data_IF_780510630508
#
_entry.id   IF_780510630508
#
_cell.length_a   1.000
_cell.length_b   1.000
_cell.length_c   1.000
_cell.angle_alpha   90.00
_cell.angle_beta   90.00
_cell.angle_gamma   90.00
#
_symmetry.space_group_name_H-M   'P 1'
#
loop_
_entity.id
_entity.type
_entity.pdbx_description
1 polymer ?
#
# COMPACT_ATOMS: atom_id res chain seq x y z
N UNK A 1 18.39 28.34 5.61
CA UNK A 1 17.00 28.11 5.48
C UNK A 1 16.63 27.19 6.26
N UNK A 2 15.45 27.80 6.46
CA UNK A 2 14.70 27.37 8.02
C UNK A 2 14.39 25.65 7.99
N UNK A 3 14.43 25.20 9.03
CA UNK A 3 15.23 23.47 8.53
C UNK A 3 14.24 22.73 10.03
N UNK A 4 13.32 23.47 9.92
CA UNK A 4 12.02 23.06 11.06
C UNK A 4 10.71 22.38 10.23
N UNK A 5 10.20 21.78 10.88
CA UNK A 5 8.47 20.90 10.09
C UNK A 5 8.17 22.21 10.33
N UNK A 6 7.13 22.09 9.38
CA UNK A 6 5.78 23.07 9.25
C UNK A 6 4.96 22.34 9.77
N UNK A 7 3.94 23.04 10.36
CA UNK A 7 3.26 22.24 11.53
C UNK A 7 1.92 21.60 10.67
N UNK A 8 1.52 23.15 9.84
CA UNK A 8 0.52 22.76 8.61
C UNK A 8 0.78 21.60 7.62
N UNK A 9 1.99 21.59 7.30
CA UNK A 9 2.35 20.53 6.87
C UNK A 9 2.01 19.26 7.31
N UNK A 10 2.51 19.39 8.33
CA UNK A 10 2.53 17.88 9.59
C UNK A 10 0.92 17.32 9.29
N UNK A 11 0.25 18.39 9.86
CA UNK A 11 -1.20 18.19 10.24
C UNK A 11 -1.87 17.69 8.67
N UNK A 12 -1.35 18.24 7.67
CA UNK A 12 -2.05 17.94 6.67
C UNK A 12 -1.47 16.21 6.27
N UNK A 13 -0.42 15.95 6.41
CA UNK A 13 0.34 14.49 6.18
C UNK A 13 -0.45 13.52 7.17
N UNK A 14 -0.47 14.13 8.40
CA UNK A 14 -1.07 13.36 9.13
C UNK A 14 -2.64 12.63 8.69
N UNK A 15 -3.40 13.88 8.30
CA UNK A 15 -4.48 14.01 7.82
C UNK A 15 -4.69 12.98 6.81
N UNK A 16 -3.86 12.96 5.82
CA UNK A 16 -3.73 11.79 4.81
C UNK A 16 -3.28 10.48 5.08
N UNK A 17 -2.24 10.26 5.94
CA UNK A 17 -1.62 9.12 6.34
C UNK A 17 -3.22 8.43 6.87
N UNK A 18 -3.84 8.97 8.01
CA UNK A 18 -4.72 8.27 8.43
C UNK A 18 -5.59 7.65 7.85
N UNK A 19 -6.37 9.19 6.85
CA UNK A 19 -7.50 8.06 5.97
C UNK A 19 -7.23 7.68 4.94
N UNK A 20 -5.92 7.43 4.37
CA UNK A 20 -5.67 6.44 3.94
C UNK A 20 -5.56 4.88 3.86
N UNK A 21 -4.89 5.11 4.95
CA UNK A 21 -5.08 3.69 5.99
C UNK A 21 -6.51 3.06 6.36
N UNK A 22 -7.65 3.99 6.87
CA UNK A 22 -8.76 3.77 6.84
C UNK A 22 -9.14 2.83 5.54
N UNK A 23 -9.28 3.69 4.25
CA UNK A 23 -9.65 3.50 2.92
C UNK A 23 -9.00 2.23 2.62
N UNK A 24 -7.68 2.06 3.01
CA UNK A 24 -7.00 1.09 2.70
C UNK A 24 -7.65 -0.60 2.93
N UNK A 25 -8.03 -0.41 4.01
CA UNK A 25 -8.94 -1.59 4.77
C UNK A 25 -10.16 -1.96 3.90
N UNK A 26 -11.12 -1.11 3.76
CA UNK A 26 -12.36 -0.91 2.52
C UNK A 26 -11.68 -1.61 0.97
N UNK A 27 -10.43 -1.39 0.54
CA UNK A 27 -10.04 -1.74 -1.40
C UNK A 27 -9.44 -3.16 -1.04
N UNK A 28 -8.95 -3.53 0.48
CA UNK A 28 -8.56 -4.93 0.56
C UNK A 28 -9.60 -6.30 0.58
N UNK A 29 -10.49 -5.62 1.27
CA UNK A 29 -11.95 -6.20 1.83
C UNK A 29 -12.68 -6.45 0.18
N UNK A 30 -12.71 -5.29 -0.70
CA UNK A 30 -12.97 -5.44 -2.08
C UNK A 30 -12.25 -6.42 -2.87
N UNK A 31 -11.03 -6.27 -2.90
CA UNK A 31 -9.86 -7.07 -3.74
C UNK A 31 -9.99 -8.80 -2.78
N UNK A 32 -9.86 -8.59 -1.92
CA UNK A 32 -10.32 -10.36 -1.05
C UNK A 32 -11.11 -10.93 -1.92
N UNK A 33 -13.05 -9.86 -2.03
CA UNK A 33 -14.17 -10.20 -3.04
C UNK A 33 -13.72 -11.05 -4.45
N UNK A 34 -12.67 -10.24 -4.87
CA UNK A 34 -12.44 -10.32 -6.41
C UNK A 34 -11.29 -11.40 -6.94
N UNK A 35 -10.55 -11.48 -5.99
CA UNK A 35 -9.44 -12.32 -6.23
C UNK A 35 -9.86 -14.16 -6.02
N UNK A 36 -9.09 -14.80 -7.20
CA UNK A 36 -9.29 -16.50 -7.39
C UNK A 36 -8.03 -17.02 -6.46
N UNK A 37 -7.08 -16.66 -6.28
CA UNK A 37 -6.12 -17.23 -6.15
C UNK A 37 -5.89 -16.97 -4.22
N UNK A 38 -5.74 -17.78 -3.71
CA UNK A 38 -5.81 -18.10 -2.61
C UNK A 38 -4.62 -17.56 -1.23
N UNK A 39 -3.03 -18.00 -2.19
CA UNK A 39 -2.40 -17.17 -1.30
C UNK A 39 -1.96 -15.67 -1.38
N UNK A 40 -3.02 -14.92 -2.81
CA UNK A 40 -3.28 -13.82 -2.95
C UNK A 40 -3.76 -13.49 -1.74
N UNK A 41 -5.11 -13.95 -2.00
CA UNK A 41 -5.93 -13.78 -0.55
C UNK A 41 -5.13 -13.72 0.78
N UNK A 42 -4.31 -14.33 1.18
CA UNK A 42 -3.83 -14.57 2.38
C UNK A 42 -3.01 -13.28 2.40
N UNK A 43 -2.06 -13.20 1.19
CA UNK A 43 -1.28 -11.53 1.56
C UNK A 43 -2.12 -10.00 2.00
N UNK A 44 -3.62 -10.33 1.11
CA UNK A 44 -4.28 -9.13 1.57
C UNK A 44 -4.92 -9.28 2.84
N UNK A 45 -5.67 -10.24 3.55
CA UNK A 45 -5.60 -10.43 4.69
C UNK A 45 -4.60 -9.76 5.78
N UNK A 46 -2.88 -10.30 5.83
CA UNK A 46 -2.31 -9.29 6.34
C UNK A 46 -1.99 -7.88 6.11
N UNK A 47 -1.81 -7.34 4.70
CA UNK A 47 -2.07 -5.90 4.37
C UNK A 47 -3.48 -5.35 5.02
N UNK A 48 -4.46 -5.73 5.50
CA UNK A 48 -6.03 -5.55 6.19
C UNK A 48 -5.71 -5.31 7.61
N UNK A 49 -4.80 -6.08 8.27
CA UNK A 49 -4.20 -6.31 9.97
C UNK A 49 -3.37 -5.23 9.80
N UNK A 50 -2.69 -5.11 9.02
CA UNK A 50 -1.12 -4.48 8.90
C UNK A 50 -2.49 -3.17 9.19
N UNK A 51 -3.27 -2.31 8.32
CA UNK A 51 -3.37 -1.23 7.73
C UNK A 51 -4.44 -1.24 9.10
N UNK A 52 -4.84 -2.28 9.51
CA UNK A 52 -5.75 -1.90 11.23
C UNK A 52 -5.28 -0.91 12.40
N UNK A 53 -3.86 -2.04 12.23
CA UNK A 53 -2.84 -1.69 13.33
C UNK A 53 -2.01 -0.24 12.74
N UNK A 54 -2.40 0.13 11.89
CA UNK A 54 -1.56 1.61 11.37
C UNK A 54 -2.32 2.66 11.83
N UNK A 55 -3.87 2.39 11.16
CA UNK A 55 -4.98 2.93 11.56
C UNK A 55 -4.90 3.60 13.23
N UNK A 56 -4.90 2.42 14.24
CA UNK A 56 -4.71 2.64 15.33
C UNK A 56 -3.64 4.15 16.17
N UNK A 57 -2.33 3.34 15.53
CA UNK A 57 -1.10 4.09 15.47
C UNK A 57 -0.97 5.89 15.62
N UNK A 58 -1.51 5.91 14.22
CA UNK A 58 -1.93 7.20 13.63
C UNK A 58 -2.96 7.49 14.57
N UNK A 59 -4.09 7.04 14.81
CA UNK A 59 -4.69 7.88 15.64
C UNK A 59 -4.02 8.48 17.11
N UNK A 60 -3.49 6.92 17.49
CA UNK A 60 -2.77 8.03 18.60
C UNK A 60 -1.31 9.15 18.52
N UNK A 61 -1.47 9.24 17.41
CA UNK A 61 -0.42 10.32 17.35
C UNK A 61 -0.91 11.67 17.43
N UNK A 62 -2.09 12.06 16.66
CA UNK A 62 -3.38 12.36 16.88
C UNK A 62 -3.61 12.91 18.46
N UNK A 63 -3.94 12.31 18.90
CA UNK A 63 -4.60 11.86 20.95
C UNK A 63 -2.83 12.76 21.28
N UNK A 64 -2.02 12.24 21.43
CA UNK A 64 -0.89 12.56 21.82
C UNK A 64 0.08 13.92 21.18
N UNK A 65 -0.52 14.69 20.01
CA UNK A 65 -0.31 15.64 19.94
C UNK A 65 -1.67 16.90 20.03
N UNK A 66 -2.89 16.54 20.52
CA UNK A 66 -3.89 16.50 20.55
C UNK A 66 -4.70 17.60 19.72
N UNK A 67 -4.48 17.05 18.68
CA UNK A 67 -5.19 16.68 17.38
C UNK A 67 -6.20 15.96 17.36
N UNK A 68 -7.52 16.64 16.46
CA UNK A 68 -8.68 15.90 16.36
C UNK A 68 -8.56 15.00 15.03
N UNK A 69 -8.81 13.79 15.62
CA UNK A 69 -8.42 12.78 14.37
C UNK A 69 -10.33 12.87 13.83
N UNK A 70 -10.99 13.09 14.08
CA UNK A 70 -12.08 12.98 13.04
C UNK A 70 -12.38 14.53 12.25
N UNK A 71 -11.87 15.66 12.76
CA UNK A 71 -11.82 16.92 12.06
C UNK A 71 -11.47 16.57 10.38
N UNK A 72 -12.33 17.21 9.72
CA UNK A 72 -12.61 17.24 8.01
C UNK A 72 -11.58 18.25 7.54
N UNK A 73 -10.58 17.79 6.72
CA UNK A 73 -10.02 19.02 6.00
C UNK A 73 -9.86 18.45 5.09
N UNK A 74 -9.65 19.39 3.76
CA UNK A 74 -9.81 19.57 2.69
C UNK A 74 -8.48 18.10 2.02
N UNK A 75 -7.49 17.73 2.51
CA UNK A 75 -6.55 17.08 2.37
C UNK A 75 -7.31 14.99 3.02
N UNK A 76 -7.93 15.69 3.84
CA UNK A 76 -8.87 14.25 4.09
C UNK A 76 -9.28 13.87 3.28
N UNK A 77 -10.24 15.32 2.68
CA UNK A 77 -11.32 14.71 1.88
C UNK A 77 -10.88 14.36 0.54
N UNK A 78 -9.86 14.69 -0.27
CA UNK A 78 -9.27 14.23 -0.57
C UNK A 78 -9.01 13.05 -0.82
N UNK A 79 -8.10 12.22 0.31
CA UNK A 79 -7.81 10.92 0.60
C UNK A 79 -8.90 10.35 0.35
N UNK A 80 -9.79 10.24 0.98
CA UNK A 80 -11.36 10.08 1.19
C UNK A 80 -11.88 9.59 -0.43
N UNK A 81 -11.80 10.35 -1.16
CA UNK A 81 -12.36 10.69 -2.45
C UNK A 81 -11.30 9.41 -3.33
N UNK A 82 -10.07 9.62 -3.32
CA UNK A 82 -8.99 8.39 -3.90
C UNK A 82 -9.49 7.34 -3.15
N UNK A 83 -9.72 6.87 -1.90
CA UNK A 83 -9.50 5.50 -2.01
C UNK A 83 -11.13 5.12 -1.96
N UNK A 84 -12.17 6.11 -1.82
CA UNK A 84 -13.23 5.56 -2.76
C UNK A 84 -13.84 5.02 -4.12
N UNK A 85 -12.77 5.64 -5.15
CA UNK A 85 -12.73 6.25 -6.65
C UNK A 85 -12.61 4.66 -6.79
N UNK A 86 -10.84 4.22 -6.08
CA UNK A 86 -9.99 2.35 -6.13
C UNK A 86 -11.46 1.55 -5.55
N UNK A 87 -12.82 1.51 -4.55
CA UNK A 87 -13.52 1.09 -4.45
C UNK A 87 -14.47 0.75 -5.86
N UNK A 88 -14.65 1.88 -6.47
CA UNK A 88 -15.52 2.20 -7.28
C UNK A 88 -14.78 1.41 -8.45
N UNK A 89 -13.72 1.85 -9.28
CA UNK A 89 -12.77 0.63 -10.03
C UNK A 89 -13.00 -0.61 -10.10
N UNK A 90 -12.46 -1.34 -8.56
CA UNK A 90 -12.71 -2.69 -8.84
C UNK A 90 -14.32 -3.06 -8.35
N UNK A 91 -15.06 -2.42 -8.43
CA UNK A 91 -16.88 -2.77 -8.27
C UNK A 91 -17.07 -2.65 -10.15
N UNK A 92 -16.84 -1.95 -10.50
CA UNK A 92 -16.88 -1.61 -11.74
C UNK A 92 -16.02 -2.91 -12.63
N UNK A 93 -14.78 -3.46 -12.48
CA UNK A 93 -14.26 -4.63 -12.70
C UNK A 93 -14.83 -6.03 -12.81
N UNK A 94 -15.54 -6.28 -11.42
CA UNK A 94 -15.98 -7.48 -11.07
C UNK A 94 -17.38 -7.00 -11.73
N UNK A 95 -18.33 -6.08 -12.04
CA UNK A 95 -19.50 -6.34 -13.11
C UNK A 95 -19.15 -6.31 -14.68
N UNK A 96 -18.01 -6.61 -15.24
CA UNK A 96 -17.88 -7.08 -16.28
C UNK A 96 -17.22 -8.55 -16.38
N UNK A 97 -17.52 -9.21 -15.13
CA UNK A 97 -17.95 -10.58 -15.41
C UNK A 97 -16.68 -11.22 -15.49
N UNK A 98 -15.69 -10.75 -15.70
CA UNK A 98 -14.20 -11.53 -15.65
C UNK A 98 -13.61 -11.44 -14.66
N UNK A 99 -13.67 -12.54 -13.97
CA UNK A 99 -12.45 -12.83 -12.49
C UNK A 99 -11.41 -12.48 -12.86
N UNK A 100 -10.66 -13.13 -13.78
CA UNK A 100 -9.21 -12.53 -13.88
C UNK A 100 -9.11 -11.28 -13.99
N UNK A 101 -9.79 -10.64 -15.07
CA UNK A 101 -9.77 -9.25 -15.32
C UNK A 101 -9.87 -8.57 -13.95
N UNK A 102 -11.28 -8.56 -13.16
CA UNK A 102 -11.03 -7.93 -11.78
C UNK A 102 -10.32 -8.14 -10.63
N UNK A 103 -9.48 -9.80 -10.64
CA UNK A 103 -8.38 -9.85 -9.99
C UNK A 103 -7.19 -9.27 -10.45
N UNK A 104 -6.93 -8.95 -11.08
CA UNK A 104 -5.79 -7.63 -11.91
C UNK A 104 -5.92 -6.31 -11.27
N UNK A 105 -7.13 -6.13 -11.99
CA UNK A 105 -7.57 -4.48 -11.47
C UNK A 105 -7.82 -4.06 -9.96
N UNK A 106 -7.76 -5.52 -9.15
CA UNK A 106 -8.12 -5.29 -7.63
C UNK A 106 -6.72 -5.10 -7.08
N UNK A 107 -5.88 -5.97 -7.69
CA UNK A 107 -4.05 -6.24 -7.62
C UNK A 107 -3.22 -4.38 -7.89
N UNK A 108 -3.83 -3.83 -9.10
CA UNK A 108 -3.47 -2.74 -9.41
C UNK A 108 -3.89 -1.54 -8.49
N UNK A 109 -5.63 -2.10 -7.48
CA UNK A 109 -5.64 -0.68 -6.70
C UNK A 109 -5.28 -0.48 -5.32
N UNK A 110 -4.70 -1.87 -4.99
CA UNK A 110 -3.68 -2.45 -4.06
C UNK A 110 -2.59 -1.55 -4.01
N UNK A 111 -1.62 -2.06 -5.17
CA UNK A 111 -0.74 -1.56 -5.49
C UNK A 111 -0.86 0.21 -5.13
N UNK A 112 -1.64 0.94 -5.59
CA UNK A 112 -1.75 2.50 -5.24
C UNK A 112 -2.02 2.77 -3.98
N UNK A 113 -2.80 2.08 -3.15
CA UNK A 113 -2.81 1.94 -1.97
C UNK A 113 -1.59 1.83 -1.19
N UNK A 114 -0.65 1.16 -1.52
CA UNK A 114 0.99 0.14 -0.99
C UNK A 114 1.70 1.34 -1.48
N UNK A 115 1.89 1.91 -2.60
CA UNK A 115 2.59 3.15 -2.70
C UNK A 115 2.78 3.85 -1.91
N UNK A 116 1.26 4.56 -2.16
CA UNK A 116 0.84 5.77 -1.06
C UNK A 116 1.30 5.70 0.62
N UNK A 117 0.92 4.37 1.12
CA UNK A 117 1.18 3.96 2.55
C UNK A 117 2.41 4.24 2.97
N UNK A 118 3.47 3.42 2.03
CA UNK A 118 4.82 3.25 2.24
C UNK A 118 5.31 5.10 1.58
N UNK A 119 4.80 6.04 1.25
CA UNK A 119 4.79 7.42 1.00
C UNK A 119 4.95 8.07 2.01
N UNK A 120 3.58 8.35 2.64
CA UNK A 120 3.32 8.62 4.11
C UNK A 120 4.26 8.13 5.13
N UNK A 121 4.55 7.14 5.13
CA UNK A 121 5.67 6.15 6.50
C UNK A 121 6.67 7.22 5.78
N UNK A 122 7.48 7.12 5.10
CA UNK A 122 8.92 7.52 4.50
C UNK A 122 8.72 9.20 4.84
N UNK A 123 7.88 10.14 4.72
CA UNK A 123 7.24 11.40 5.21
C UNK A 123 7.33 11.58 6.55
N UNK A 124 6.81 10.78 7.32
CA UNK A 124 6.21 11.01 8.87
C UNK A 124 7.65 10.76 9.05
N UNK A 125 8.73 9.76 9.08
CA UNK A 125 10.21 9.71 9.71
C UNK A 125 11.22 10.87 8.91
N UNK A 126 10.89 10.85 7.74
CA UNK A 126 11.37 12.44 7.62
C UNK A 126 11.17 13.83 8.49
N UNK A 127 9.94 13.32 8.94
CA UNK A 127 9.31 14.60 9.88
C UNK A 127 9.62 14.82 11.14
N UNK A 128 10.02 13.25 11.40
CA UNK A 128 10.35 12.42 12.71
C UNK A 128 11.87 12.69 13.35
N UNK A 129 12.61 13.21 12.09
CA UNK A 129 13.95 13.67 12.38
C UNK A 129 14.30 15.10 11.96
N UNK A 130 13.41 15.62 11.08
CA UNK A 130 13.64 17.29 11.37
C UNK A 130 12.42 18.11 12.52
N UNK A 131 12.08 17.28 13.44
CA UNK A 131 11.01 17.99 14.32
C UNK A 131 11.88 18.03 15.28
N UNK A 132 12.02 18.80 16.50
CA UNK A 132 12.31 19.19 17.67
C UNK A 132 10.70 18.61 19.08
N UNK A 133 11.71 18.38 20.10
CA UNK A 133 10.47 18.28 21.58
C UNK A 133 9.75 17.60 21.59
N UNK A 134 8.80 17.33 21.95
CA UNK A 134 7.54 16.46 22.52
C UNK A 134 7.12 16.06 20.81
N UNK A 135 6.88 16.63 19.95
CA UNK A 135 6.05 16.29 18.76
C UNK A 135 7.42 15.46 17.84
N UNK A 136 8.73 15.61 18.14
CA UNK A 136 9.74 14.51 17.37
C UNK A 136 9.81 13.35 17.91
N UNK A 137 9.58 13.42 19.40
CA UNK A 137 9.34 12.23 20.36
C UNK A 137 7.89 11.10 20.03
N UNK A 138 7.07 11.94 19.82
CA UNK A 138 6.03 11.10 19.73
C UNK A 138 6.29 10.67 17.98
N UNK A 139 6.22 11.17 16.83
CA UNK A 139 6.82 10.66 15.59
C UNK A 139 7.69 9.62 15.18
N UNK A 140 8.71 9.53 16.69
CA UNK A 140 9.50 8.61 16.39
C UNK A 140 8.74 7.68 16.95
N UNK A 141 8.69 7.41 17.46
CA UNK A 141 7.76 6.24 18.40
C UNK A 141 6.43 5.54 17.50
N UNK A 142 6.11 6.58 16.93
CA UNK A 142 4.83 5.93 15.86
C UNK A 142 5.28 5.57 14.42
N UNK A 143 6.76 5.71 13.87
CA UNK A 143 7.76 5.49 13.19
C UNK A 143 8.34 4.41 13.16
N UNK A 144 8.52 3.82 14.61
CA UNK A 144 9.17 2.54 15.14
C UNK A 144 8.52 2.08 15.10
N UNK A 145 6.99 2.29 15.28
CA UNK A 145 5.63 1.22 15.53
C UNK A 145 4.93 1.07 14.17
N UNK A 146 5.38 1.60 13.23
CA UNK A 146 5.11 1.77 11.79
C UNK A 146 6.10 0.77 10.98
N UNK A 147 7.31 0.82 11.26
CA UNK A 147 8.36 -0.07 10.62
C UNK A 147 8.83 -1.11 11.48
N UNK A 148 8.26 -1.74 12.94
CA UNK A 148 8.23 -3.00 13.49
C UNK A 148 7.07 -3.70 12.70
N UNK A 149 6.69 -3.67 11.85
CA UNK A 149 5.26 -3.91 10.64
C UNK A 149 6.04 -3.75 9.03
N UNK A 150 6.90 -3.58 9.42
CA UNK A 150 7.71 -3.70 7.68
C UNK A 150 7.86 -5.55 6.98
N UNK A 151 6.60 -5.57 6.66
CA UNK A 151 6.51 -6.57 5.87
C UNK A 151 6.81 -5.79 4.18
N UNK A 152 7.12 -6.66 3.37
CA UNK A 152 7.82 -6.38 2.03
C UNK A 152 6.28 -6.59 1.06
N UNK A 153 5.05 -6.19 1.90
CA UNK A 153 3.86 -6.11 1.13
C UNK A 153 4.02 -5.56 0.07
N UNK A 154 4.73 -4.30 -0.45
CA UNK A 154 4.98 -3.22 -1.27
C UNK A 154 5.72 -3.78 -2.40
N UNK A 155 6.86 -4.69 -1.86
CA UNK A 155 7.08 -5.34 -3.13
C UNK A 155 5.89 -7.02 -3.46
N UNK A 156 5.95 -7.14 -2.78
CA UNK A 156 5.08 -8.56 -3.07
C UNK A 156 4.09 -7.88 -3.58
N UNK A 157 3.07 -7.31 -3.70
CA UNK A 157 1.52 -6.83 -4.39
C UNK A 157 2.43 -5.88 -5.97
N UNK A 158 3.34 -5.24 -5.86
CA UNK A 158 4.02 -5.64 -7.20
C UNK A 158 4.46 -6.56 -7.72
N UNK A 159 5.14 -7.53 -7.31
CA UNK A 159 5.49 -8.85 -7.76
C UNK A 159 4.07 -9.51 -8.39
N UNK A 160 2.90 -9.69 -8.01
CA UNK A 160 1.57 -9.82 -8.34
C UNK A 160 1.07 -9.34 -9.10
N UNK A 161 0.68 -8.04 -9.35
CA UNK A 161 0.64 -6.91 -10.55
C UNK A 161 1.29 -7.60 -11.66
N UNK A 162 2.56 -7.80 -11.92
CA UNK A 162 3.48 -8.06 -12.77
C UNK A 162 3.31 -9.66 -12.93
N UNK A 163 2.78 -10.63 -12.41
CA UNK A 163 2.68 -11.76 -12.76
C UNK A 163 1.34 -12.01 -13.73
N UNK A 164 0.32 -11.15 -12.79
CA UNK A 164 -0.83 -11.53 -13.11
C UNK A 164 -1.24 -11.00 -14.74
N UNK A 165 -0.42 -10.14 -14.74
CA UNK A 165 -0.87 -9.44 -16.09
C UNK A 165 0.45 -10.33 -17.32
N UNK A 166 1.48 -11.06 -16.55
CA UNK A 166 2.47 -11.80 -17.63
C UNK A 166 1.60 -12.97 -18.06
N UNK A 167 0.59 -13.59 -17.12
CA UNK A 167 -0.59 -14.28 -17.11
C UNK A 167 -1.54 -14.31 -18.73
N UNK A 168 -2.14 -13.12 -17.99
CA UNK A 168 -3.21 -12.38 -19.05
C UNK A 168 -2.49 -12.19 -20.54
N UNK A 169 -1.15 -12.05 -21.02
CA UNK A 169 -0.63 -11.67 -21.93
C UNK A 169 -0.15 -13.29 -22.51
N UNK A 170 -0.49 -14.33 -21.66
CA UNK A 170 -0.33 -16.05 -22.55
C UNK A 170 1.38 -15.98 -22.48
N UNK A 171 2.14 -15.33 -21.61
CA UNK A 171 3.03 -15.56 -20.95
C UNK A 171 3.20 -16.63 -19.97
N UNK A 172 4.73 -16.80 -19.47
CA UNK A 172 4.88 -18.27 -18.39
C UNK A 172 5.00 -17.40 -16.84
N UNK A 173 4.01 -17.03 -16.32
CA UNK A 173 3.58 -16.13 -15.23
C UNK A 173 4.56 -16.94 -14.23
N UNK A 174 5.03 -16.41 -13.11
CA UNK A 174 5.29 -17.03 -11.97
C UNK A 174 4.43 -17.04 -10.63
N UNK A 175 3.18 -17.83 -10.52
CA UNK A 175 2.23 -17.38 -8.85
C UNK A 175 2.62 -18.48 -8.48
N UNK A 176 2.91 -17.95 -6.68
CA UNK A 176 2.99 -16.77 -6.71
C UNK A 176 4.43 -15.90 -7.12
N UNK A 177 4.40 -15.02 -6.73
CA UNK A 177 5.65 -14.36 -7.14
C UNK A 177 6.92 -14.68 -6.78
N UNK A 178 8.29 -14.58 -7.27
CA UNK A 178 9.39 -15.28 -6.59
C UNK A 178 9.33 -14.16 -5.26
N UNK A 179 9.13 -12.90 -5.14
CA UNK A 179 9.48 -11.60 -3.86
C UNK A 179 8.54 -12.38 -2.90
N UNK A 180 7.55 -13.82 -2.79
CA UNK A 180 6.94 -13.78 -1.80
C UNK A 180 7.38 -15.06 -1.28
N UNK A 181 8.55 -15.85 -2.10
CA UNK A 181 9.26 -17.21 -1.48
C UNK A 181 10.33 -17.02 -1.12
N UNK A 182 10.90 -16.13 -1.71
CA UNK A 182 12.81 -16.03 -1.95
C UNK A 182 13.18 -14.97 -1.28
N UNK A 183 13.89 -14.86 -0.60
CA UNK A 183 14.73 -13.57 -0.18
C UNK A 183 15.15 -12.52 -1.10
N UNK A 184 14.71 -11.54 -0.84
CA UNK A 184 15.06 -10.50 -1.73
C UNK A 184 15.74 -10.13 -2.61
N UNK A 185 17.38 -10.41 -2.11
CA UNK A 185 17.84 -10.24 -3.77
C UNK A 185 17.57 -11.50 -4.84
N UNK A 186 17.45 -12.95 -4.17
CA UNK A 186 17.05 -14.13 -5.13
C UNK A 186 15.99 -13.73 -5.85
N UNK A 187 14.87 -13.25 -5.40
CA UNK A 187 13.72 -12.65 -6.04
C UNK A 187 14.21 -11.33 -7.67
N UNK A 188 14.97 -10.90 -7.10
CA UNK A 188 15.48 -9.62 -8.13
C UNK A 188 16.06 -11.00 -9.37
N UNK A 189 16.87 -11.74 -9.13
CA UNK A 189 17.65 -12.33 -9.79
C UNK A 189 16.33 -12.98 -11.05
N UNK A 190 15.50 -13.78 -10.38
CA UNK A 190 14.61 -14.51 -10.35
C UNK A 190 13.51 -13.69 -11.89
N UNK A 191 13.10 -12.15 -11.19
CA UNK A 191 12.19 -11.49 -12.35
C UNK A 191 13.37 -10.81 -12.99
N UNK A 192 14.72 -10.73 -13.51
CA UNK A 192 15.53 -10.58 -14.45
C UNK A 192 16.13 -11.90 -15.16
N UNK A 193 15.69 -13.05 -14.77
CA UNK A 193 15.68 -14.07 -15.80
C UNK A 193 14.33 -13.74 -16.81
N UNK A 194 13.40 -13.90 -15.99
CA UNK A 194 11.93 -14.24 -16.14
C UNK A 194 11.47 -13.24 -17.27
N UNK A 195 11.82 -12.12 -17.27
CA UNK A 195 12.28 -10.43 -18.19
C UNK A 195 13.10 -11.10 -19.39
N UNK A 196 14.40 -11.80 -19.24
CA UNK A 196 15.09 -12.07 -20.11
C UNK A 196 14.47 -13.51 -21.28
N UNK A 197 13.86 -14.44 -20.58
CA UNK A 197 12.87 -15.48 -21.60
C UNK A 197 11.88 -14.96 -22.03
N UNK A 198 11.08 -14.18 -21.32
CA UNK A 198 10.01 -13.34 -22.18
C UNK A 198 10.63 -12.71 -23.81
N UNK A 199 11.69 -11.95 -23.65
CA UNK A 199 12.34 -11.31 -24.80
C UNK A 199 12.90 -12.85 -25.55
N UNK A 200 13.36 -14.10 -25.46
CA UNK A 200 13.36 -14.86 -26.71
C UNK A 200 12.22 -15.24 -26.87
N UNK A 201 11.47 -15.47 -26.17
CA UNK A 201 9.56 -16.03 -27.11
C UNK A 201 9.33 -15.22 -28.14
N UNK A 202 9.50 -14.20 -28.57
CA UNK A 202 9.34 -13.44 -29.36
C UNK A 202 9.84 -13.12 -30.86
N UNK A 203 10.77 -14.55 -30.92
CA UNK A 203 11.10 -14.45 -32.43
C UNK A 203 10.68 -15.79 -32.82
N UNK A 204 8.96 -15.56 -33.58
CA UNK A 204 8.64 -16.27 -34.52
C UNK A 204 7.65 -15.44 -35.10
#
# INVERSE_FOLDING_TARGET
>A
MTTRVDREGLHQLLDQAHETTLRAMAVYDAALAATTHEELAAEWRLHREAAHRRAQVLADVFDALGLDVEASSRVRTAAAALGKSLLEVIAYAVQGGDRAAAERVATECVLLVETRDQLHRKLLAIAAERSAGPVAQVLKDAVEALEAQVDPLALHTLGWSRELWIDALGLAAVLPPPEEVAPAAVAGEAVASHAARARGGLAH
#
